data_IF_450794721684
#
_entry.id   IF_450794721684
#
_cell.length_a   1.000
_cell.length_b   1.000
_cell.length_c   1.000
_cell.angle_alpha   90.00
_cell.angle_beta   90.00
_cell.angle_gamma   90.00
#
_symmetry.space_group_name_H-M   'P 1'
#
loop_
_entity.id
_entity.type
_entity.pdbx_description
1 polymer ?
#
# COMPACT_ATOMS: atom_id res chain seq x y z
N UNK A 1 43.43 -62.90 58.09
CA UNK A 1 43.29 -61.28 57.46
C UNK A 1 42.70 -62.23 56.25
N UNK A 2 41.49 -61.42 55.84
CA UNK A 2 41.14 -60.81 54.32
C UNK A 2 40.12 -59.66 54.65
N UNK A 3 39.95 -58.90 53.84
CA UNK A 3 39.41 -57.66 53.80
C UNK A 3 38.59 -57.61 52.89
N UNK A 4 37.39 -57.46 53.17
CA UNK A 4 36.11 -57.44 52.93
C UNK A 4 35.88 -56.00 52.14
N UNK A 5 36.00 -55.71 50.55
CA UNK A 5 35.09 -54.54 50.04
C UNK A 5 34.08 -54.75 49.52
N UNK A 6 33.22 -53.62 50.68
CA UNK A 6 31.74 -53.25 50.23
C UNK A 6 31.93 -52.66 49.00
N UNK A 7 31.09 -53.06 48.14
CA UNK A 7 30.68 -52.14 46.88
C UNK A 7 29.50 -51.33 46.74
N UNK A 8 29.83 -50.03 47.04
CA UNK A 8 28.49 -48.63 47.13
C UNK A 8 28.00 -48.65 45.61
N UNK A 9 26.74 -49.15 45.95
CA UNK A 9 25.58 -48.90 44.54
C UNK A 9 25.34 -47.29 44.05
N UNK A 10 26.22 -47.21 43.23
CA UNK A 10 25.74 -45.48 43.02
C UNK A 10 24.63 -45.57 42.04
N UNK A 11 23.16 -44.24 42.76
CA UNK A 11 22.11 -44.18 42.74
C UNK A 11 22.35 -42.72 41.67
N UNK A 12 22.57 -43.33 40.08
CA UNK A 12 22.05 -42.60 39.17
C UNK A 12 20.85 -41.56 39.45
N UNK A 13 21.12 -40.09 39.59
CA UNK A 13 20.02 -39.47 39.42
C UNK A 13 19.51 -38.90 38.26
N UNK A 14 18.32 -39.18 38.20
CA UNK A 14 17.27 -38.85 36.83
C UNK A 14 16.86 -37.59 36.96
N UNK A 15 17.50 -36.68 36.15
CA UNK A 15 17.67 -35.02 35.73
C UNK A 15 16.26 -35.32 35.07
N UNK A 16 15.30 -34.41 35.54
CA UNK A 16 14.58 -33.47 35.54
C UNK A 16 14.30 -32.48 34.73
N UNK A 17 13.59 -33.58 33.43
CA UNK A 17 13.57 -32.46 31.91
C UNK A 17 13.25 -31.03 32.58
N UNK A 18 13.51 -30.16 32.28
CA UNK A 18 13.01 -28.59 32.85
C UNK A 18 11.78 -27.93 32.17
N UNK A 19 11.21 -27.81 32.98
CA UNK A 19 9.65 -27.14 32.44
C UNK A 19 9.43 -26.16 31.24
N UNK A 20 10.57 -25.59 30.95
CA UNK A 20 10.33 -24.41 29.93
C UNK A 20 10.05 -25.28 28.64
N UNK A 21 10.62 -26.34 28.34
CA UNK A 21 9.80 -27.10 27.22
C UNK A 21 8.55 -27.28 26.61
N UNK A 22 7.69 -27.08 27.92
CA UNK A 22 6.12 -27.21 27.86
C UNK A 22 5.99 -26.22 27.76
N UNK A 23 6.52 -25.14 28.20
CA UNK A 23 5.81 -23.29 28.06
C UNK A 23 6.20 -23.09 26.68
N UNK A 24 7.17 -23.24 26.39
CA UNK A 24 7.40 -23.15 24.56
C UNK A 24 6.79 -23.81 23.53
N UNK A 25 6.46 -24.94 23.79
CA UNK A 25 5.19 -25.25 23.20
C UNK A 25 3.68 -24.93 22.98
N UNK A 26 3.50 -24.28 24.56
CA UNK A 26 2.24 -23.56 24.38
C UNK A 26 2.45 -21.90 23.80
N UNK A 27 3.47 -21.63 24.01
CA UNK A 27 3.49 -20.33 23.59
C UNK A 27 3.37 -20.75 21.54
N UNK A 28 4.15 -21.60 21.37
CA UNK A 28 4.05 -21.61 19.67
C UNK A 28 2.61 -22.02 19.10
N UNK A 29 2.15 -23.04 19.97
CA UNK A 29 0.56 -23.44 19.54
C UNK A 29 -0.33 -22.01 19.94
N UNK A 30 -0.03 -20.69 20.58
CA UNK A 30 -0.96 -19.90 20.64
C UNK A 30 -0.58 -18.99 19.62
N UNK A 31 0.83 -18.67 18.97
CA UNK A 31 1.16 -17.87 17.70
C UNK A 31 0.40 -18.71 16.52
N UNK A 32 0.66 -19.93 16.53
CA UNK A 32 0.22 -20.59 15.33
C UNK A 32 -1.48 -20.65 15.06
N UNK A 33 -2.35 -20.76 16.12
CA UNK A 33 -3.79 -20.51 16.49
C UNK A 33 -4.24 -18.70 16.03
N UNK A 34 -3.26 -17.87 16.78
CA UNK A 34 -3.61 -16.51 16.46
C UNK A 34 -3.25 -16.19 15.04
N UNK A 35 -1.89 -16.56 14.23
CA UNK A 35 -1.96 -16.33 12.34
C UNK A 35 -2.91 -17.19 11.93
N UNK A 36 -3.48 -18.39 12.20
CA UNK A 36 -4.33 -18.97 11.84
C UNK A 36 -6.23 -18.12 12.12
N UNK A 37 -6.16 -18.10 13.09
CA UNK A 37 -7.66 -16.91 13.38
C UNK A 37 -7.63 -15.36 12.43
N UNK A 38 -6.33 -14.97 12.59
CA UNK A 38 -5.87 -13.66 12.02
C UNK A 38 -6.16 -13.69 10.27
N UNK A 39 -5.37 -14.61 9.74
CA UNK A 39 -5.84 -15.32 8.34
C UNK A 39 -7.37 -15.55 8.12
N UNK A 40 -7.85 -16.46 8.98
CA UNK A 40 -9.52 -16.20 8.66
C UNK A 40 -10.37 -15.19 8.85
N UNK A 41 -9.98 -14.18 9.63
CA UNK A 41 -10.97 -13.26 9.29
C UNK A 41 -10.82 -12.05 8.59
N UNK A 42 -9.20 -12.05 8.35
CA UNK A 42 -8.85 -11.19 6.82
C UNK A 42 -9.30 -12.44 5.85
N UNK A 43 -9.65 -13.55 5.22
CA UNK A 43 -10.42 -14.23 4.10
C UNK A 43 -11.69 -13.77 4.45
N UNK A 44 -12.28 -13.48 5.18
CA UNK A 44 -13.87 -13.47 5.66
C UNK A 44 -14.32 -11.76 5.14
N UNK A 45 -13.59 -10.77 5.72
CA UNK A 45 -13.38 -9.79 4.97
C UNK A 45 -13.18 -9.10 3.71
N UNK A 46 -12.11 -9.91 3.43
CA UNK A 46 -11.43 -9.51 1.69
C UNK A 46 -12.39 -9.36 0.93
N UNK A 47 -13.56 -10.83 0.91
CA UNK A 47 -14.87 -10.94 -0.15
C UNK A 47 -15.59 -10.16 -0.04
N UNK A 48 -15.67 -8.99 1.48
CA UNK A 48 -16.79 -7.96 1.85
C UNK A 48 -16.50 -6.61 0.56
N UNK A 49 -15.00 -6.53 0.58
CA UNK A 49 -14.05 -5.06 0.47
C UNK A 49 -13.91 -4.97 -1.30
N UNK A 50 -13.82 -6.35 -1.87
CA UNK A 50 -13.88 -6.03 -3.26
C UNK A 50 -14.91 -5.80 -4.16
N UNK A 51 -16.49 -5.23 -3.13
CA UNK A 51 -17.37 -5.05 -4.00
C UNK A 51 -17.76 -3.36 -3.78
N UNK A 52 -16.39 -2.90 -3.15
CA UNK A 52 -17.06 -1.25 -2.68
C UNK A 52 -15.53 -0.62 -3.32
N UNK A 53 -14.42 -1.29 -3.86
CA UNK A 53 -13.51 -0.06 -4.52
C UNK A 53 -14.29 0.29 -5.75
N UNK A 54 -14.28 1.09 -6.31
CA UNK A 54 -14.26 2.22 -7.38
C UNK A 54 -12.94 1.97 -8.34
N UNK A 55 -13.58 1.24 -9.67
CA UNK A 55 -12.69 1.32 -10.31
C UNK A 55 -12.57 2.32 -11.66
N UNK A 56 -12.04 3.24 -12.55
CA UNK A 56 -11.96 4.16 -13.09
C UNK A 56 -11.10 3.95 -14.07
N UNK A 57 -11.71 3.64 -15.06
CA UNK A 57 -10.70 3.59 -16.36
C UNK A 57 -11.58 4.13 -17.73
N UNK A 58 -10.90 3.77 -19.19
CA UNK A 58 -11.87 4.34 -20.18
C UNK A 58 -13.39 3.33 -20.41
N UNK A 59 -13.47 1.90 -19.95
CA UNK A 59 -14.86 1.20 -19.78
C UNK A 59 -15.52 1.69 -18.33
N UNK A 60 -15.10 2.44 -17.31
CA UNK A 60 -15.56 2.95 -16.35
C UNK A 60 -15.84 4.12 -16.00
N UNK A 61 -16.23 5.00 -16.78
CA UNK A 61 -15.84 6.57 -16.35
C UNK A 61 -16.96 6.75 -15.32
N UNK A 62 -16.72 8.31 -15.11
CA UNK A 62 -16.83 9.06 -13.65
C UNK A 62 -18.05 9.84 -14.53
N UNK A 63 -19.14 10.23 -14.23
CA UNK A 63 -20.16 11.13 -14.48
C UNK A 63 -19.58 12.64 -14.88
N UNK A 64 -19.59 13.46 -15.43
CA UNK A 64 -19.05 14.81 -15.81
C UNK A 64 -19.10 15.88 -14.57
N UNK A 65 -20.28 15.86 -13.86
CA UNK A 65 -20.49 16.44 -12.73
C UNK A 65 -20.42 15.85 -11.08
N UNK A 66 -19.46 14.64 -11.29
CA UNK A 66 -19.00 13.76 -9.97
C UNK A 66 -18.13 14.64 -9.68
N UNK A 67 -18.68 14.66 -8.05
CA UNK A 67 -17.32 15.03 -7.34
C UNK A 67 -17.33 14.07 -6.05
N UNK A 68 -16.49 14.09 -5.17
CA UNK A 68 -16.03 13.16 -4.27
C UNK A 68 -16.61 13.90 -3.06
N UNK A 69 -16.93 13.51 -1.77
CA UNK A 69 -17.34 14.13 -0.89
C UNK A 69 -15.70 13.84 0.02
N UNK A 70 -15.89 14.95 1.09
CA UNK A 70 -14.78 15.27 2.00
C UNK A 70 -13.14 15.64 0.92
N UNK A 71 -13.15 16.53 -0.07
CA UNK A 71 -11.91 16.78 0.00
C UNK A 71 -11.44 18.06 0.94
N UNK A 72 -10.08 18.01 1.03
CA UNK A 72 -9.59 19.00 1.83
C UNK A 72 -8.02 19.28 0.94
N UNK A 73 -8.00 20.38 1.63
CA UNK A 73 -6.50 21.10 0.60
C UNK A 73 -5.57 21.28 1.29
N UNK A 74 -4.55 20.15 0.97
CA UNK A 74 -3.49 19.77 1.73
C UNK A 74 -2.94 21.04 2.37
N UNK A 75 -2.30 22.40 1.51
CA UNK A 75 -1.71 23.29 1.62
C UNK A 75 -2.16 23.76 3.20
N UNK A 76 -3.36 23.34 3.75
CA UNK A 76 -3.94 24.12 4.90
C UNK A 76 -3.81 22.76 5.88
N UNK A 77 -3.11 21.59 5.51
CA UNK A 77 -3.20 20.82 6.33
C UNK A 77 -1.51 20.38 7.06
N UNK A 78 -1.85 19.75 8.01
CA UNK A 78 -0.20 19.62 8.41
C UNK A 78 0.28 18.46 7.82
N UNK A 79 1.87 18.51 7.04
CA UNK A 79 2.09 17.39 5.81
C UNK A 79 3.75 17.50 6.35
N UNK A 80 4.00 15.99 6.07
CA UNK A 80 5.60 15.68 6.00
C UNK A 80 6.35 15.73 4.78
N UNK A 81 5.56 16.43 3.62
CA UNK A 81 5.88 16.39 2.54
C UNK A 81 5.82 17.94 1.62
N UNK A 82 6.58 18.10 0.64
CA UNK A 82 6.28 19.30 -0.32
C UNK A 82 5.15 19.05 -1.03
N UNK A 83 4.41 20.27 -1.53
CA UNK A 83 3.98 20.71 -2.46
C UNK A 83 4.37 21.53 -3.71
N UNK A 84 3.65 20.75 -4.77
CA UNK A 84 4.13 21.66 -6.45
C UNK A 84 3.30 22.79 -6.05
N UNK A 85 1.77 22.89 -5.63
CA UNK A 85 1.28 24.07 -5.66
C UNK A 85 0.40 23.77 -4.50
N UNK A 86 -0.39 24.94 -3.90
CA UNK A 86 -1.00 25.55 -3.18
C UNK A 86 -2.80 24.77 -2.96
N UNK A 87 -2.79 24.69 -4.40
CA UNK A 87 -4.20 24.02 -4.76
C UNK A 87 -4.22 22.35 -5.17
N UNK A 88 -3.84 21.76 -4.46
CA UNK A 88 -3.71 20.11 -4.37
C UNK A 88 -4.90 19.95 -3.50
N UNK A 89 -6.00 19.33 -3.85
CA UNK A 89 -6.67 18.63 -3.09
C UNK A 89 -6.88 16.88 -2.95
N UNK A 90 -7.16 16.12 -1.96
CA UNK A 90 -7.59 14.69 -1.65
C UNK A 90 -8.54 14.09 -1.13
N UNK A 91 -9.51 13.46 -1.26
CA UNK A 91 -9.88 13.14 0.08
C UNK A 91 -9.42 12.87 1.34
N UNK A 92 -10.28 13.40 2.46
CA UNK A 92 -9.43 12.96 3.68
C UNK A 92 -9.20 12.06 3.97
N UNK A 93 -9.81 10.80 3.81
CA UNK A 93 -9.30 9.64 3.85
C UNK A 93 -7.66 9.36 3.32
N UNK A 94 -7.87 9.89 2.08
CA UNK A 94 -6.80 9.45 1.40
C UNK A 94 -5.83 10.31 1.64
N UNK A 95 -5.56 11.77 2.38
CA UNK A 95 -4.77 12.54 2.83
C UNK A 95 -4.51 11.99 3.99
N UNK A 96 -5.22 11.74 5.47
CA UNK A 96 -4.97 10.89 6.39
C UNK A 96 -4.16 9.72 6.08
N UNK A 97 -4.19 8.41 5.24
CA UNK A 97 -3.50 7.89 4.47
C UNK A 97 -2.11 8.41 4.35
N UNK A 98 -2.16 8.94 3.69
CA UNK A 98 -1.16 9.63 3.05
C UNK A 98 0.12 10.37 3.36
N UNK A 99 -0.34 10.86 4.68
CA UNK A 99 -0.12 11.32 5.44
C UNK A 99 0.79 10.53 6.78
N UNK A 100 0.54 9.48 7.02
CA UNK A 100 1.10 8.19 7.83
C UNK A 100 1.88 7.81 6.71
N UNK A 101 2.06 7.78 5.71
CA UNK A 101 2.67 6.50 4.58
C UNK A 101 4.27 7.77 4.37
N UNK A 102 4.03 8.96 4.68
CA UNK A 102 4.77 9.70 4.68
C UNK A 102 5.99 9.85 5.91
N UNK A 103 5.07 9.93 6.51
CA UNK A 103 5.73 10.30 8.23
C UNK A 103 6.42 9.28 8.62
N UNK A 104 5.99 7.86 8.50
CA UNK A 104 6.93 6.63 7.99
C UNK A 104 7.82 6.35 7.46
N UNK A 105 8.02 7.00 6.18
CA UNK A 105 9.12 7.07 5.51
C UNK A 105 10.03 7.83 6.03
N UNK A 106 9.73 9.51 6.52
CA UNK A 106 10.32 10.55 6.97
C UNK A 106 11.21 9.64 8.67
N UNK A 107 10.55 8.70 9.09
CA UNK A 107 11.17 7.79 10.69
C UNK A 107 12.08 6.91 9.71
N UNK A 108 12.19 6.24 8.99
CA UNK A 108 12.98 5.65 7.95
C UNK A 108 14.21 6.24 7.38
N UNK A 109 14.06 7.58 7.33
CA UNK A 109 14.97 8.34 6.72
C UNK A 109 14.85 8.19 5.15
N UNK A 110 14.02 8.48 4.82
CA UNK A 110 13.60 8.77 3.16
C UNK A 110 12.29 9.58 3.54
N UNK A 111 13.00 10.93 3.28
CA UNK A 111 12.37 12.10 2.99
C UNK A 111 12.48 13.10 1.60
N UNK A 112 12.04 13.90 1.50
CA UNK A 112 11.98 15.21 0.62
C UNK A 112 11.20 14.51 -0.72
N UNK A 113 9.72 13.78 -0.30
CA UNK A 113 8.86 13.72 -1.30
C UNK A 113 7.98 15.47 -1.79
N UNK A 114 7.50 15.19 -3.12
CA UNK A 114 7.05 16.36 -4.01
C UNK A 114 5.33 15.81 -4.24
N UNK A 115 4.40 16.60 -3.88
CA UNK A 115 2.88 15.82 -4.66
C UNK A 115 3.18 17.15 -5.52
N UNK A 116 2.57 16.73 -6.57
CA UNK A 116 2.60 17.17 -7.75
C UNK A 116 1.08 17.56 -8.33
N UNK A 117 0.41 16.48 -8.10
CA UNK A 117 -1.09 16.38 -8.51
C UNK A 117 -1.93 15.78 -7.17
N UNK A 118 -3.31 16.13 -7.63
CA UNK A 118 -4.35 15.54 -7.06
C UNK A 118 -5.34 15.28 -7.38
N UNK A 119 -6.49 15.82 -6.61
CA UNK A 119 -8.06 15.97 -7.59
C UNK A 119 -7.82 16.75 -8.78
N UNK A 120 -8.58 16.10 -9.43
CA UNK A 120 -8.94 16.87 -10.52
C UNK A 120 -10.02 16.81 -11.40
N UNK A 121 -11.12 17.65 -11.26
CA UNK A 121 -12.57 17.68 -11.42
C UNK A 121 -12.10 17.61 -13.26
N UNK A 122 -13.33 17.47 -13.96
CA UNK A 122 -14.19 16.73 -15.28
C UNK A 122 -13.22 17.65 -16.27
N UNK A 123 -13.48 19.22 -16.54
CA UNK A 123 -13.11 20.49 -16.90
C UNK A 123 -11.38 20.24 -16.72
N UNK A 124 -10.91 20.17 -15.95
CA UNK A 124 -9.73 20.22 -15.56
C UNK A 124 -8.68 18.99 -16.04
N UNK A 125 -9.46 17.93 -15.92
CA UNK A 125 -9.07 16.59 -17.11
C UNK A 125 -8.89 16.98 -18.34
N UNK A 126 -10.40 17.62 -18.75
CA UNK A 126 -10.07 17.93 -19.78
C UNK A 126 -9.26 18.98 -21.26
N UNK A 127 -8.64 19.66 -19.81
CA UNK A 127 -7.73 20.44 -20.25
C UNK A 127 -6.22 19.62 -20.39
N UNK A 128 -6.12 18.93 -19.34
CA UNK A 128 -4.94 18.27 -19.47
C UNK A 128 -4.69 16.83 -20.48
N UNK A 129 -6.20 16.69 -21.10
CA UNK A 129 -6.36 16.02 -21.72
C UNK A 129 -5.85 16.31 -23.58
N UNK A 130 -6.48 17.42 -23.57
CA UNK A 130 -6.12 18.17 -24.54
C UNK A 130 -4.81 18.47 -24.70
N UNK A 131 -3.92 18.98 -23.92
CA UNK A 131 -2.20 19.51 -24.05
C UNK A 131 -1.28 18.14 -24.00
N UNK A 132 -1.96 17.03 -23.50
CA UNK A 132 -1.03 15.68 -23.70
C UNK A 132 -1.00 15.09 -25.20
N UNK A 133 0.15 14.42 -25.13
CA UNK A 133 0.36 13.56 -25.96
C UNK A 133 -0.33 12.31 -26.40
N UNK A 134 -0.82 11.57 -26.99
CA UNK A 134 -1.79 10.51 -27.67
C UNK A 134 -1.02 9.53 -26.19
N UNK A 135 -2.54 8.94 -25.52
CA UNK A 135 -1.79 8.04 -24.89
C UNK A 135 -1.42 8.08 -23.64
N UNK A 136 -0.69 9.56 -23.05
CA UNK A 136 -0.45 9.89 -21.47
C UNK A 136 -0.97 10.74 -20.66
N UNK A 137 -2.20 10.86 -21.25
CA UNK A 137 -3.75 11.25 -20.01
C UNK A 137 -4.74 10.06 -20.42
N UNK A 138 -5.66 9.84 -19.33
CA UNK A 138 -7.18 10.01 -19.88
C UNK A 138 -8.18 10.30 -19.84
N UNK A 139 -8.80 10.06 -20.58
CA UNK A 139 -9.95 11.11 -21.27
C UNK A 139 -10.75 11.64 -19.46
N UNK A 140 -11.57 12.95 -20.12
CA UNK A 140 -12.24 13.61 -18.86
C UNK A 140 -13.41 12.32 -18.73
N UNK A 141 -13.58 11.69 -17.11
CA UNK A 141 -14.14 10.90 -16.91
C UNK A 141 -13.30 9.61 -16.77
N UNK A 142 -12.09 9.14 -17.45
CA UNK A 142 -11.87 8.14 -17.07
C UNK A 142 -10.54 7.88 -15.88
N UNK A 143 -9.86 9.29 -15.78
CA UNK A 143 -8.89 9.68 -15.00
C UNK A 143 -9.54 9.75 -13.35
N UNK A 144 -8.23 8.36 -12.68
CA UNK A 144 -8.47 8.71 -11.11
C UNK A 144 -8.10 9.60 -10.67
N UNK A 145 -7.86 10.77 -11.00
CA UNK A 145 -7.96 12.17 -10.23
C UNK A 145 -9.20 12.86 -9.88
N UNK A 146 -10.57 11.95 -10.64
CA UNK A 146 -11.66 12.73 -10.12
C UNK A 146 -12.15 12.10 -9.44
N UNK A 147 -11.71 11.05 -8.67
CA UNK A 147 -11.99 10.42 -7.48
C UNK A 147 -11.65 10.99 -6.21
N UNK A 148 -10.39 12.56 -6.00
CA UNK A 148 -9.66 12.63 -5.22
C UNK A 148 -8.84 11.22 -4.35
N UNK A 149 -8.77 9.83 -4.62
CA UNK A 149 -8.34 8.75 -4.27
C UNK A 149 -6.86 8.70 -5.00
N UNK A 150 -6.33 9.27 -5.68
CA UNK A 150 -4.81 9.44 -6.53
C UNK A 150 -4.54 10.74 -6.28
N UNK A 151 -3.28 10.33 -6.16
CA UNK A 151 -2.19 11.70 -6.45
C UNK A 151 -0.47 11.07 -7.02
N UNK A 152 -0.12 12.01 -7.58
CA UNK A 152 1.04 12.09 -8.17
C UNK A 152 2.39 12.61 -7.56
N UNK A 153 3.31 11.80 -7.17
CA UNK A 153 4.59 12.17 -6.48
C UNK A 153 5.93 11.98 -7.20
N UNK A 154 6.23 13.17 -6.49
CA UNK A 154 7.80 13.01 -7.35
C UNK A 154 8.87 13.12 -6.06
N UNK A 155 10.04 13.20 -6.73
CA UNK A 155 11.46 13.40 -4.66
C UNK A 155 11.91 14.47 -5.89
N UNK A 156 12.74 15.28 -4.31
CA UNK A 156 13.66 15.96 -4.81
C UNK A 156 15.19 15.14 -5.34
N UNK A 157 15.40 16.00 -6.59
CA UNK A 157 16.58 15.74 -6.91
C UNK A 157 16.44 13.92 -7.84
N UNK A 158 15.39 14.39 -8.73
CA UNK A 158 14.75 12.99 -9.50
C UNK A 158 15.65 13.49 -10.36
N UNK A 159 16.75 13.86 -10.78
CA UNK A 159 16.86 13.82 -12.57
C UNK A 159 17.32 13.12 -12.93
N UNK A 160 17.56 11.95 -12.73
CA UNK A 160 17.58 10.39 -13.57
C UNK A 160 16.34 10.14 -13.86
N UNK A 161 14.81 10.41 -13.00
CA UNK A 161 13.73 9.93 -13.08
C UNK A 161 13.45 9.56 -12.03
N UNK A 162 11.96 9.79 -11.19
CA UNK A 162 11.85 9.68 -10.16
C UNK A 162 11.61 7.82 -9.23
N UNK A 163 11.49 6.68 -10.57
CA UNK A 163 11.98 5.35 -10.35
C UNK A 163 13.58 5.27 -9.83
N UNK A 164 14.40 6.14 -10.47
CA UNK A 164 15.69 6.03 -9.96
C UNK A 164 16.12 6.45 -8.41
N UNK A 165 15.14 7.12 -7.96
CA UNK A 165 14.80 8.03 -6.27
C UNK A 165 14.81 6.53 -5.52
N UNK A 166 15.39 6.97 -3.74
CA UNK A 166 15.41 6.06 -2.59
C UNK A 166 13.80 6.27 -2.11
N UNK A 167 13.22 7.35 -2.77
CA UNK A 167 12.05 7.83 -2.09
C UNK A 167 11.07 6.25 -2.84
N UNK A 168 10.83 6.55 -4.48
CA UNK A 168 10.55 5.34 -5.21
C UNK A 168 10.89 4.13 -4.42
N UNK A 169 12.01 4.08 -4.31
CA UNK A 169 12.23 2.56 -3.91
C UNK A 169 11.81 2.35 -2.43
N UNK A 170 11.54 2.55 -1.98
CA UNK A 170 10.31 2.65 -0.12
C UNK A 170 9.03 2.97 -0.64
N UNK A 171 8.80 3.54 -1.32
CA UNK A 171 6.91 3.05 -1.61
C UNK A 171 6.91 2.45 -2.70
N UNK A 172 7.53 1.82 -2.96
CA UNK A 172 7.49 -0.06 -3.62
C UNK A 172 7.12 -0.68 -3.01
N UNK A 173 7.89 -0.59 -1.89
CA UNK A 173 8.06 -1.87 -0.65
C UNK A 173 6.70 -1.16 0.25
N UNK A 174 6.58 -0.53 0.64
CA UNK A 174 5.92 0.05 1.79
C UNK A 174 4.56 0.48 1.63
N UNK A 175 3.82 1.15 0.22
CA UNK A 175 2.62 1.82 -0.10
C UNK A 175 1.48 1.10 0.29
N UNK A 176 1.71 -0.19 -0.19
CA UNK A 176 0.66 -1.22 0.55
C UNK A 176 0.21 -1.52 1.66
N UNK A 177 1.21 -1.27 2.80
CA UNK A 177 0.70 -1.14 4.20
C UNK A 177 -0.10 -0.02 4.55
N UNK A 178 -0.18 1.20 3.96
CA UNK A 178 -0.85 2.24 4.00
C UNK A 178 -2.19 2.52 3.03
N UNK A 179 -2.36 1.36 2.04
CA UNK A 179 -3.07 1.20 1.37
C UNK A 179 -3.47 1.77 0.06
N UNK A 180 -2.01 1.97 -0.50
CA UNK A 180 -1.88 2.95 -1.87
C UNK A 180 -0.98 1.67 -2.75
N UNK A 181 -2.05 1.46 -3.99
CA UNK A 181 -1.19 0.87 -5.27
C UNK A 181 -0.24 1.94 -6.19
N UNK A 182 0.94 1.47 -6.54
CA UNK A 182 1.25 1.92 -7.66
C UNK A 182 0.47 1.42 -8.87
N UNK A 183 -0.39 2.34 -9.51
CA UNK A 183 -1.71 2.37 -10.42
C UNK A 183 -1.41 1.75 -11.21
N UNK A 184 -0.23 2.15 -12.25
CA UNK A 184 0.21 2.25 -13.62
C UNK A 184 1.59 0.75 -13.53
N UNK A 185 2.01 0.16 -13.18
CA UNK A 185 2.87 -0.96 -12.93
C UNK A 185 3.61 -1.18 -14.63
N UNK A 186 4.56 -1.02 -14.73
CA UNK A 186 5.93 -1.76 -15.76
C UNK A 186 4.89 -3.10 -16.33
N UNK A 187 4.99 -2.80 -17.50
CA UNK A 187 4.48 -4.39 -18.45
C UNK A 187 3.56 -4.54 -18.06
N UNK A 188 2.31 -3.85 -17.48
CA UNK A 188 0.69 -4.26 -17.47
C UNK A 188 0.00 -2.92 -18.14
N UNK A 189 0.38 -2.29 -19.29
CA UNK A 189 -0.05 -1.59 -19.97
C UNK A 189 -1.36 -1.95 -20.72
N UNK A 190 -1.39 -3.17 -21.04
CA UNK A 190 -2.20 -4.22 -22.08
C UNK A 190 -3.78 -4.44 -20.91
N UNK A 191 -3.21 -4.54 -19.46
CA UNK A 191 -4.40 -4.85 -18.65
C UNK A 191 -4.99 -3.17 -18.03
N UNK A 192 -4.16 -2.18 -18.02
CA UNK A 192 -5.02 -0.70 -17.44
C UNK A 192 -4.94 0.24 -18.31
N UNK A 193 -4.39 -0.26 -19.29
CA UNK A 193 -4.57 0.81 -21.20
C UNK A 193 -3.90 2.03 -20.82
N UNK A 194 -3.07 2.34 -19.31
CA UNK A 194 -1.61 3.23 -19.66
C UNK A 194 -0.69 2.46 -19.50
N UNK A 195 0.27 3.17 -20.33
CA UNK A 195 1.49 3.31 -19.93
C UNK A 195 2.24 3.46 -18.70
N UNK A 196 3.35 2.65 -18.48
CA UNK A 196 4.27 2.64 -16.85
C UNK A 196 4.43 4.34 -16.59
N UNK A 197 3.80 4.46 -15.08
CA UNK A 197 3.89 5.64 -14.68
C UNK A 197 4.69 5.41 -12.97
N UNK A 198 5.69 5.89 -12.34
CA UNK A 198 6.31 5.40 -11.33
C UNK A 198 5.53 6.33 -10.13
N UNK A 199 4.73 7.29 -10.96
CA UNK A 199 4.60 8.06 -9.97
C UNK A 199 2.97 8.06 -9.43
N UNK A 200 2.09 7.73 -9.93
CA UNK A 200 0.83 7.61 -10.30
C UNK A 200 0.43 6.50 -8.84
N UNK A 201 -0.27 6.83 -7.42
CA UNK A 201 -0.38 6.24 -6.58
C UNK A 201 -1.94 6.33 -6.43
N UNK A 202 -3.13 5.42 -5.81
CA UNK A 202 -3.75 5.40 -6.01
C UNK A 202 -4.25 4.35 -4.30
N UNK A 203 -4.90 5.36 -3.87
CA UNK A 203 -5.92 4.23 -2.18
C UNK A 203 -7.16 3.33 -2.78
N UNK A 204 -6.74 2.36 -1.44
CA UNK A 204 -8.03 1.28 -2.47
C UNK A 204 -8.12 0.84 -0.87
N UNK A 205 -7.47 1.26 0.82
CA UNK A 205 -7.44 0.91 1.93
C UNK A 205 -7.12 -0.39 1.72
N UNK A 206 -6.14 -0.44 3.22
CA UNK A 206 -4.77 -1.35 3.51
C UNK A 206 -4.77 -2.99 2.70
N UNK A 207 -6.09 -3.41 3.04
CA UNK A 207 -6.12 -4.89 2.88
C UNK A 207 -6.32 -5.13 1.29
N UNK A 208 -6.71 -4.34 0.69
CA UNK A 208 -6.95 -4.80 -1.09
C UNK A 208 -5.64 -3.78 -1.50
N UNK A 209 -4.88 -3.09 -0.91
CA UNK A 209 -3.09 -2.59 -1.36
C UNK A 209 -2.50 -3.85 -1.20
N UNK A 210 -2.63 -4.54 -0.03
CA UNK A 210 -1.49 -5.45 0.67
C UNK A 210 -2.03 -6.71 -0.52
N UNK A 211 -3.27 -7.43 -0.68
CA UNK A 211 -3.29 -8.44 -1.75
C UNK A 211 -2.63 -7.73 -3.16
N UNK A 212 -3.24 -7.09 -3.79
CA UNK A 212 -2.84 -6.20 -4.74
C UNK A 212 -1.41 -6.67 -4.99
N UNK A 213 -0.14 -5.65 -3.99
CA UNK A 213 1.12 -6.24 -3.95
C UNK A 213 1.90 -7.52 -3.92
N UNK A 214 0.89 -8.39 -3.21
CA UNK A 214 1.45 -9.41 -2.52
C UNK A 214 1.24 -10.38 -4.01
N UNK A 215 0.16 -10.55 -4.51
CA UNK A 215 -0.02 -11.10 -6.04
C UNK A 215 0.33 -10.27 -6.99
N UNK A 216 1.20 -9.56 -7.28
CA UNK A 216 1.48 -8.72 -8.01
C UNK A 216 0.63 -8.57 -9.11
N UNK A 217 -0.76 -7.93 -9.17
CA UNK A 217 -1.58 -7.86 -9.73
C UNK A 217 -2.47 -6.44 -10.18
N UNK A 218 -2.79 -6.18 -11.51
CA UNK A 218 -4.12 -4.75 -11.93
C UNK A 218 -4.60 -4.28 -10.64
N UNK A 219 -5.77 -3.53 -10.46
CA UNK A 219 -6.30 -3.38 -9.43
C UNK A 219 -7.49 -3.58 -10.75
N UNK A 220 -7.70 -3.92 -11.91
CA UNK A 220 -8.38 -4.46 -13.09
C UNK A 220 -8.56 -6.22 -12.81
N UNK A 221 -7.12 -7.01 -12.80
CA UNK A 221 -7.31 -8.46 -12.19
C UNK A 221 -7.77 -8.82 -10.87
N UNK A 222 -7.36 -7.31 -9.99
CA UNK A 222 -7.92 -7.88 -8.46
C UNK A 222 -9.51 -7.74 -8.58
N UNK A 223 -10.27 -7.00 -9.26
CA UNK A 223 -11.94 -6.72 -9.54
C UNK A 223 -12.17 -7.80 -10.48
N UNK A 224 -11.36 -8.61 -11.03
CA UNK A 224 -11.77 -9.16 -12.31
C UNK A 224 -12.70 -8.64 -13.08
N UNK A 225 -12.45 -7.99 -13.70
CA UNK A 225 -12.97 -6.55 -14.53
C UNK A 225 -11.67 -6.77 -15.58
N UNK A 226 -10.76 -7.81 -16.24
CA UNK A 226 -10.33 -7.99 -17.31
C UNK A 226 -11.10 -8.65 -18.52
#
# INVERSE_FOLDING_TARGET
>A
MSDGGSMAKKKVKQKKRPAYIALNAIVLAGLLAGSFFLGWHFGVESTKYKGDILLVNEDHQLPADYVPEGLVNLYEQRHSFRLASSEIYLTRETYEAMERMFAAAEADNVNGFIITSGYRDYQRQAEVFAESEPGKAQTPGASEHQTGLAFDVTAENSGDGFESTPQYAWLRQHAHEYGFIQRYPANKADETGISYEPWHYRYVGVEAATQIWESNVTLEAFLGKL
#
